data_IF_685206500364
#
_entry.id   IF_685206500364
#
_cell.length_a   1.000
_cell.length_b   1.000
_cell.length_c   1.000
_cell.angle_alpha   90.00
_cell.angle_beta   90.00
_cell.angle_gamma   90.00
#
_symmetry.space_group_name_H-M   'P 1'
#
loop_
_entity.id
_entity.type
_entity.pdbx_description
1 polymer ?
#
# COMPACT_ATOMS: atom_id res chain seq x y z
N UNK A 1 41.33 71.70 -28.27
CA UNK A 1 40.47 72.41 -26.76
C UNK A 1 40.69 72.13 -25.72
N UNK A 2 41.70 71.76 -25.26
CA UNK A 2 42.19 73.75 -24.27
C UNK A 2 41.31 73.77 -23.35
N UNK A 3 41.98 73.96 -22.09
CA UNK A 3 41.91 74.76 -20.91
C UNK A 3 40.30 74.19 -20.13
N UNK A 4 40.85 74.31 -19.02
CA UNK A 4 41.93 74.93 -17.66
C UNK A 4 40.53 74.37 -16.19
N UNK A 5 41.29 73.89 -15.32
CA UNK A 5 41.55 74.61 -14.09
C UNK A 5 40.83 75.04 -13.07
N UNK A 6 40.87 74.98 -11.86
CA UNK A 6 41.08 76.01 -10.75
C UNK A 6 39.89 75.56 -9.63
N UNK A 7 39.90 75.17 -8.46
CA UNK A 7 40.61 75.35 -7.23
C UNK A 7 39.93 76.13 -6.67
N UNK A 8 39.87 75.66 -5.19
CA UNK A 8 39.97 76.50 -3.76
C UNK A 8 39.74 75.55 -2.75
N UNK A 9 40.82 75.01 -2.23
CA UNK A 9 41.53 75.48 -0.85
C UNK A 9 41.05 75.95 0.58
N UNK A 10 41.48 75.35 1.40
CA UNK A 10 42.21 75.44 2.53
C UNK A 10 42.58 74.46 3.63
N UNK A 11 43.60 74.73 4.01
CA UNK A 11 44.28 74.31 5.02
C UNK A 11 44.16 73.99 6.57
N UNK A 12 44.24 72.81 7.35
CA UNK A 12 45.15 73.19 8.46
C UNK A 12 45.60 71.70 9.21
N UNK A 13 46.26 71.20 8.73
CA UNK A 13 47.60 71.37 9.89
C UNK A 13 47.18 70.84 11.19
N UNK A 14 47.76 69.41 11.82
CA UNK A 14 48.66 69.49 13.49
C UNK A 14 48.80 68.06 13.45
N UNK A 15 50.17 67.60 13.87
CA UNK A 15 50.77 66.90 14.30
C UNK A 15 50.32 65.50 15.26
N UNK A 16 51.48 64.63 14.49
CA UNK A 16 51.74 63.20 15.52
C UNK A 16 51.21 62.51 16.75
N UNK A 17 50.99 61.23 16.41
CA UNK A 17 52.09 60.21 17.13
C UNK A 17 52.30 58.84 15.96
N UNK A 18 53.25 58.35 16.49
CA UNK A 18 53.26 57.02 15.90
C UNK A 18 52.78 55.94 16.65
N UNK A 19 52.16 54.68 16.18
CA UNK A 19 52.58 53.22 16.74
C UNK A 19 51.97 52.48 15.24
N UNK A 20 52.80 52.05 14.36
CA UNK A 20 52.49 50.94 13.82
C UNK A 20 52.29 49.46 14.54
N UNK A 21 50.96 48.93 14.70
CA UNK A 21 50.34 47.80 14.79
C UNK A 21 49.99 47.40 13.62
N UNK A 22 50.41 46.04 12.80
CA UNK A 22 49.34 45.62 11.89
C UNK A 22 47.50 44.96 12.25
N UNK A 23 46.83 45.59 11.44
CA UNK A 23 45.25 45.66 11.75
C UNK A 23 45.14 43.74 11.62
N UNK A 24 44.67 43.35 12.86
CA UNK A 24 44.22 41.90 13.11
C UNK A 24 43.32 41.55 11.65
N UNK A 25 43.05 40.95 11.08
CA UNK A 25 42.25 40.11 10.06
C UNK A 25 41.12 39.74 11.34
N UNK A 26 40.39 40.82 11.20
CA UNK A 26 38.70 40.37 12.14
C UNK A 26 37.82 38.93 10.97
N UNK A 27 37.93 37.80 12.10
CA UNK A 27 37.52 36.45 11.06
C UNK A 27 36.07 36.47 11.29
N UNK A 28 35.08 36.25 10.14
CA UNK A 28 34.12 36.58 10.65
C UNK A 28 32.91 35.70 11.36
N UNK A 29 32.18 36.54 12.24
CA UNK A 29 31.97 35.47 13.40
C UNK A 29 30.62 34.37 12.61
N UNK A 30 31.16 33.49 12.50
CA UNK A 30 30.46 32.11 12.03
C UNK A 30 29.52 31.92 12.84
N UNK A 31 28.09 32.71 12.60
CA UNK A 31 26.95 32.29 13.58
C UNK A 31 26.49 31.02 12.90
N UNK A 32 26.95 29.72 13.55
CA UNK A 32 25.85 28.56 12.74
C UNK A 32 24.93 28.45 12.75
N UNK A 33 24.12 27.87 11.32
CA UNK A 33 22.69 28.37 10.48
C UNK A 33 22.21 27.52 12.11
N UNK A 34 20.81 28.03 12.41
CA UNK A 34 19.90 27.16 13.09
C UNK A 34 19.93 26.26 12.98
N UNK A 35 20.20 24.76 13.76
CA UNK A 35 19.64 23.31 13.87
C UNK A 35 18.74 23.60 13.27
N UNK A 36 18.56 22.13 11.96
CA UNK A 36 17.12 22.67 11.73
C UNK A 36 16.25 21.40 12.57
N UNK A 37 15.22 21.93 13.37
CA UNK A 37 13.93 21.76 14.00
C UNK A 37 13.64 20.23 13.85
N UNK A 38 14.12 19.02 14.01
CA UNK A 38 13.07 18.27 13.07
C UNK A 38 12.33 18.10 13.26
N UNK A 39 10.96 18.19 12.54
CA UNK A 39 9.25 17.74 12.40
C UNK A 39 9.45 16.61 12.51
N UNK A 40 9.06 16.26 13.56
CA UNK A 40 8.34 14.73 13.48
C UNK A 40 7.20 14.93 13.77
N UNK A 41 6.62 14.03 12.77
CA UNK A 41 5.09 13.98 12.15
C UNK A 41 4.54 13.03 13.40
N UNK A 42 3.29 13.76 13.70
CA UNK A 42 3.11 13.11 15.09
C UNK A 42 1.11 12.31 14.46
N UNK A 43 0.51 11.42 15.07
CA UNK A 43 -0.84 10.57 14.67
C UNK A 43 -1.48 11.91 14.23
N UNK A 44 -1.97 13.50 14.79
CA UNK A 44 -2.77 14.28 14.44
C UNK A 44 -2.76 14.66 12.85
N UNK A 45 -1.06 14.62 12.80
CA UNK A 45 -0.60 15.48 10.91
C UNK A 45 -0.67 14.29 10.27
N UNK A 46 -0.75 13.23 10.46
CA UNK A 46 -1.37 12.36 9.76
C UNK A 46 -2.72 11.81 9.83
N UNK A 47 -3.86 11.92 10.44
CA UNK A 47 -4.80 12.01 10.66
C UNK A 47 -5.82 12.43 9.33
N UNK A 48 -5.73 14.09 8.75
CA UNK A 48 -6.07 14.62 8.21
C UNK A 48 -5.29 14.27 6.40
N UNK A 49 -4.07 13.65 6.49
CA UNK A 49 -4.02 13.43 5.46
C UNK A 49 -4.37 11.76 4.37
N UNK A 50 -4.10 12.57 3.13
CA UNK A 50 -4.56 11.05 2.01
C UNK A 50 -3.01 10.80 1.63
N UNK A 51 -3.08 9.34 1.98
CA UNK A 51 -2.23 8.65 1.30
C UNK A 51 -2.09 8.45 -0.33
N UNK A 52 -1.01 8.25 -0.66
CA UNK A 52 -0.64 8.22 -1.88
C UNK A 52 0.20 7.23 -2.12
N UNK A 53 -0.19 6.06 -2.72
CA UNK A 53 0.79 5.34 -3.07
C UNK A 53 0.87 4.96 -4.63
N UNK A 54 2.02 4.41 -5.16
CA UNK A 54 2.42 4.27 -6.40
C UNK A 54 2.56 2.39 -6.56
N UNK A 55 1.66 1.94 -7.50
CA UNK A 55 1.01 0.91 -7.25
C UNK A 55 2.24 0.22 -8.75
N UNK A 56 2.80 -0.86 -9.08
CA UNK A 56 3.83 -1.34 -10.19
C UNK A 56 2.64 -2.57 -10.50
N UNK A 57 2.77 -2.68 -11.76
CA UNK A 57 2.06 -4.23 -11.80
C UNK A 57 3.50 -4.98 -12.69
N UNK A 58 3.87 -6.03 -12.34
CA UNK A 58 5.01 -7.09 -12.72
C UNK A 58 4.16 -8.12 -13.64
N UNK A 59 4.37 -7.80 -14.78
CA UNK A 59 3.51 -9.09 -15.56
C UNK A 59 4.96 -9.77 -15.70
N UNK A 60 4.53 -11.16 -15.38
CA UNK A 60 5.70 -12.20 -15.01
C UNK A 60 4.50 -13.17 -16.17
N UNK A 61 5.24 -13.25 -17.73
CA UNK A 61 5.13 -13.61 -18.48
C UNK A 61 6.11 -14.49 -19.48
N UNK A 62 5.20 -15.99 -20.19
CA UNK A 62 5.59 -16.76 -20.96
C UNK A 62 5.38 -16.49 -22.77
N UNK A 63 5.43 -17.68 -23.07
CA UNK A 63 4.73 -18.19 -24.56
C UNK A 63 3.31 -17.95 -24.67
N UNK A 64 2.27 -18.55 -23.25
CA UNK A 64 1.44 -18.93 -23.15
C UNK A 64 0.35 -18.00 -22.58
N UNK A 65 1.01 -16.84 -22.04
CA UNK A 65 0.55 -15.92 -21.36
C UNK A 65 -0.18 -14.72 -22.18
N UNK A 66 -1.67 -14.66 -22.08
CA UNK A 66 -2.26 -13.74 -22.39
C UNK A 66 -2.23 -11.96 -21.82
N UNK A 67 -0.98 -11.96 -21.00
CA UNK A 67 -0.74 -10.57 -20.69
C UNK A 67 -0.29 -9.57 -21.72
N UNK A 68 0.08 -9.91 -22.92
CA UNK A 68 0.41 -9.02 -24.07
C UNK A 68 -1.06 -8.07 -23.83
N UNK A 69 -1.94 -8.59 -23.96
CA UNK A 69 -2.95 -8.15 -24.77
C UNK A 69 -3.55 -7.18 -23.04
N UNK A 70 -3.13 -6.74 -22.06
CA UNK A 70 -3.91 -5.84 -21.05
C UNK A 70 -2.48 -4.60 -21.23
N UNK A 71 -3.40 -3.78 -20.90
CA UNK A 71 -2.77 -2.41 -21.11
C UNK A 71 -2.77 -1.69 -19.79
N UNK A 72 -1.90 -0.40 -20.04
CA UNK A 72 -2.22 0.89 -18.84
C UNK A 72 -3.88 1.34 -18.57
N UNK A 73 -4.47 1.30 -19.57
CA UNK A 73 -5.45 1.65 -19.45
C UNK A 73 -6.50 0.99 -18.89
N UNK A 74 -6.45 -0.40 -18.97
CA UNK A 74 -7.06 -1.88 -18.38
C UNK A 74 -6.70 -1.57 -16.84
N UNK A 75 -5.46 -1.35 -16.76
CA UNK A 75 -5.04 -1.28 -15.06
C UNK A 75 -5.57 0.00 -14.40
N UNK A 76 -5.61 1.21 -15.22
CA UNK A 76 -6.20 2.04 -14.47
C UNK A 76 -7.45 2.47 -14.48
N UNK A 77 -8.56 1.68 -14.93
CA UNK A 77 -10.03 1.52 -14.89
C UNK A 77 -9.94 0.54 -13.52
N UNK A 78 -9.29 -0.26 -13.04
CA UNK A 78 -9.31 -1.36 -12.43
C UNK A 78 -8.86 -0.61 -11.02
N UNK A 79 -7.71 0.00 -11.20
CA UNK A 79 -7.53 1.00 -10.02
C UNK A 79 -8.56 2.32 -9.68
N UNK A 80 -8.87 2.60 -10.74
CA UNK A 80 -10.12 3.45 -10.02
C UNK A 80 -11.30 3.13 -9.87
N UNK A 81 -11.72 1.94 -9.65
CA UNK A 81 -12.98 0.98 -9.62
C UNK A 81 -12.63 0.69 -7.58
N UNK A 82 -10.60 0.40 -7.50
CA UNK A 82 -10.20 0.15 -6.24
C UNK A 82 -10.37 1.36 -5.26
N UNK A 83 -10.16 2.37 -5.91
CA UNK A 83 -10.14 3.53 -5.32
C UNK A 83 -11.56 3.85 -4.91
N UNK A 84 -12.57 3.45 -5.53
CA UNK A 84 -14.09 3.93 -5.11
C UNK A 84 -14.19 3.24 -3.89
N UNK A 85 -13.73 2.06 -3.79
CA UNK A 85 -13.89 1.11 -3.03
C UNK A 85 -13.44 1.82 -1.53
N UNK A 86 -12.26 2.57 -1.14
CA UNK A 86 -11.41 2.95 -0.47
C UNK A 86 -11.92 4.27 0.12
N UNK A 87 -12.34 5.21 -1.45
CA UNK A 87 -12.99 6.50 -1.05
C UNK A 87 -14.49 6.36 -0.33
N UNK A 88 -15.04 5.45 -0.01
CA UNK A 88 -16.48 5.29 0.94
C UNK A 88 -17.18 5.50 -0.17
N UNK A 89 -16.97 4.86 -1.70
CA UNK A 89 -18.92 5.10 -2.73
C UNK A 89 -19.40 4.01 -1.93
N UNK A 90 -19.57 3.29 -1.31
CA UNK A 90 -20.64 2.24 -0.57
C UNK A 90 -20.86 2.06 0.64
N UNK A 91 -20.06 3.02 1.40
CA UNK A 91 -19.91 2.50 3.07
C UNK A 91 -19.87 3.85 3.83
N UNK A 92 -20.36 5.11 3.28
CA UNK A 92 -19.77 5.95 3.96
C UNK A 92 -18.77 6.18 4.93
N UNK A 93 -17.41 5.67 4.65
CA UNK A 93 -16.06 5.73 5.24
C UNK A 93 -15.10 5.69 4.30
N UNK A 94 -14.24 6.84 4.28
CA UNK A 94 -13.39 6.82 4.03
C UNK A 94 -11.74 6.49 4.39
N UNK A 95 -11.05 6.11 3.55
CA UNK A 95 -9.87 5.26 3.98
C UNK A 95 -8.63 6.53 4.05
N UNK A 96 -9.22 7.81 3.01
CA UNK A 96 -7.92 8.72 2.98
C UNK A 96 -6.78 8.12 2.38
N UNK A 97 -6.75 7.00 1.43
CA UNK A 97 -5.83 5.87 0.38
C UNK A 97 -6.75 6.72 -0.75
N UNK A 98 -5.07 6.81 -1.89
CA UNK A 98 -5.29 6.78 -3.22
C UNK A 98 -4.36 5.98 -3.78
N UNK A 99 -4.54 5.33 -4.98
CA UNK A 99 -4.00 4.41 -5.54
C UNK A 99 -3.08 4.73 -7.04
N UNK A 100 -2.43 4.92 -7.17
CA UNK A 100 -1.95 5.46 -8.84
C UNK A 100 -1.00 4.84 -9.20
N UNK A 101 -1.00 4.61 -10.56
CA UNK A 101 -0.02 3.71 -11.28
C UNK A 101 1.24 4.65 -11.18
N UNK A 102 2.25 4.07 -10.71
CA UNK A 102 3.38 4.41 -11.49
C UNK A 102 3.49 4.92 -12.62
N UNK A 103 4.02 5.98 -12.85
CA UNK A 103 4.50 6.61 -13.85
C UNK A 103 5.62 7.42 -14.08
N UNK A 104 6.62 7.15 -13.36
CA UNK A 104 8.50 7.14 -13.26
C UNK A 104 9.08 5.92 -12.79
N UNK A 105 9.65 5.15 -13.39
CA UNK A 105 10.55 4.60 -13.03
C UNK A 105 11.78 4.41 -11.89
N UNK A 106 12.57 3.05 -11.33
CA UNK A 106 13.28 3.47 -9.85
C UNK A 106 14.12 4.75 -10.45
N UNK A 107 14.86 4.96 -11.58
CA UNK A 107 15.67 5.57 -11.66
C UNK A 107 15.27 6.94 -11.91
N UNK A 108 13.28 7.37 -12.11
CA UNK A 108 13.31 8.71 -12.04
C UNK A 108 12.53 9.08 -13.72
N UNK A 109 12.87 7.85 -14.55
CA UNK A 109 12.59 7.89 -15.61
C UNK A 109 11.24 7.96 -15.95
N UNK A 110 10.48 8.81 -16.89
CA UNK A 110 8.95 8.50 -17.62
C UNK A 110 8.87 7.16 -17.88
N UNK A 111 8.18 6.33 -17.78
CA UNK A 111 7.69 5.15 -18.20
C UNK A 111 6.91 5.46 -19.73
N UNK A 112 7.03 4.89 -20.52
CA UNK A 112 6.40 4.35 -22.15
C UNK A 112 4.97 3.24 -21.45
N UNK A 113 5.10 2.68 -20.68
CA UNK A 113 3.70 2.36 -20.39
C UNK A 113 3.65 2.08 -18.78
N UNK A 114 2.64 2.97 -18.38
CA UNK A 114 2.32 3.31 -16.80
C UNK A 114 2.15 2.32 -16.15
N UNK A 115 2.71 2.15 -15.07
CA UNK A 115 2.43 1.00 -14.26
C UNK A 115 2.82 -0.37 -14.54
N UNK A 116 3.06 -0.61 -15.63
CA UNK A 116 3.15 -2.54 -16.22
C UNK A 116 4.89 -2.02 -16.40
N UNK A 117 5.31 -3.29 -15.57
CA UNK A 117 6.63 -4.17 -16.09
C UNK A 117 6.37 -5.28 -16.89
N UNK A 118 6.79 -5.88 -17.98
CA UNK A 118 6.67 -6.62 -18.44
C UNK A 118 7.96 -7.65 -18.47
N UNK A 119 7.98 -8.86 -17.56
CA UNK A 119 9.01 -9.70 -17.23
C UNK A 119 8.75 -10.96 -18.40
N UNK A 120 10.08 -11.28 -18.88
CA UNK A 120 9.74 -13.00 -19.21
C UNK A 120 10.36 -13.73 -18.46
N UNK A 121 9.47 -15.19 -18.44
CA UNK A 121 9.82 -15.88 -17.37
C UNK A 121 10.01 -17.38 -18.23
N UNK A 122 10.51 -18.43 -17.61
CA UNK A 122 10.44 -19.75 -18.09
C UNK A 122 9.48 -20.61 -17.22
N UNK A 123 9.04 -20.54 -16.45
CA UNK A 123 8.15 -20.77 -15.57
C UNK A 123 6.45 -20.70 -15.99
N UNK A 124 5.94 -21.91 -16.13
CA UNK A 124 4.80 -21.97 -16.43
C UNK A 124 3.47 -21.66 -15.73
N UNK A 125 3.99 -22.11 -14.23
CA UNK A 125 3.26 -21.13 -13.01
C UNK A 125 4.00 -21.05 -11.99
N UNK A 126 3.22 -20.36 -10.94
CA UNK A 126 4.71 -19.79 -10.04
C UNK A 126 3.85 -20.71 -8.51
N UNK A 127 4.27 -20.54 -7.59
CA UNK A 127 3.98 -21.09 -6.17
C UNK A 127 3.90 -19.59 -5.66
N UNK A 128 2.90 -18.61 -4.94
CA UNK A 128 2.70 -17.64 -4.68
C UNK A 128 3.67 -17.73 -3.14
N UNK A 129 3.30 -19.14 -1.83
CA UNK A 129 4.33 -18.88 -1.50
C UNK A 129 5.83 -18.93 -1.30
N UNK A 130 6.37 -19.67 -2.31
CA UNK A 130 7.60 -19.40 -2.94
C UNK A 130 8.04 -17.92 -3.20
N UNK A 131 7.34 -17.19 -4.19
CA UNK A 131 7.57 -15.89 -4.26
C UNK A 131 7.43 -14.61 -3.28
N UNK A 132 6.54 -14.66 -2.44
CA UNK A 132 6.28 -13.71 -1.32
C UNK A 132 7.50 -14.43 -0.38
N UNK A 133 7.89 -15.69 -0.10
CA UNK A 133 9.15 -16.01 0.96
C UNK A 133 10.51 -16.12 0.20
N UNK A 134 10.55 -15.25 -1.02
CA UNK A 134 11.93 -14.53 -1.79
C UNK A 134 12.48 -13.89 -0.59
N UNK A 135 13.77 -13.96 -0.45
CA UNK A 135 14.81 -12.57 0.21
C UNK A 135 15.55 -11.99 -0.85
N UNK A 136 15.98 -10.89 -1.04
CA UNK A 136 16.47 -9.78 -1.47
C UNK A 136 18.19 -11.14 -2.26
N UNK A 137 18.23 -10.87 -3.17
CA UNK A 137 19.17 -11.09 -4.17
C UNK A 137 18.40 -12.90 -5.14
N UNK A 138 17.43 -12.88 -4.89
CA UNK A 138 16.31 -13.98 -5.63
C UNK A 138 16.04 -12.85 -6.56
N UNK A 139 15.10 -13.93 -7.54
CA UNK A 139 14.70 -12.88 -9.08
C UNK A 139 13.72 -12.37 -8.75
N UNK A 140 12.15 -13.02 -8.32
CA UNK A 140 11.48 -12.24 -8.49
C UNK A 140 11.13 -11.06 -7.14
N UNK A 141 12.14 -11.35 -5.87
CA UNK A 141 12.65 -9.90 -5.04
C UNK A 141 13.02 -8.88 -6.06
N UNK A 142 14.15 -9.53 -7.05
CA UNK A 142 15.04 -8.57 -7.45
C UNK A 142 14.28 -7.66 -8.74
N UNK A 143 13.43 -7.95 -9.50
CA UNK A 143 12.20 -7.55 -9.76
C UNK A 143 11.79 -6.86 -9.77
N UNK A 144 11.02 -6.62 -8.36
CA UNK A 144 9.96 -5.18 -7.58
C UNK A 144 10.88 -4.67 -7.53
N UNK A 145 10.66 -3.36 -7.41
CA UNK A 145 10.91 -1.83 -7.12
C UNK A 145 10.80 -1.51 -5.70
N UNK A 146 11.97 -0.52 -5.17
CA UNK A 146 11.69 -0.31 -3.97
C UNK A 146 10.40 -0.45 -3.18
N UNK A 147 10.29 -1.33 -2.21
CA UNK A 147 9.05 -1.47 -1.68
C UNK A 147 9.04 -0.62 -0.49
N UNK A 148 9.75 0.45 0.13
CA UNK A 148 10.06 1.89 0.63
C UNK A 148 8.77 3.11 -0.23
N UNK A 149 8.86 2.83 -1.56
CA UNK A 149 8.21 3.59 -2.49
C UNK A 149 7.13 3.05 -3.56
N UNK A 150 7.07 2.10 -3.74
CA UNK A 150 6.19 1.51 -4.35
C UNK A 150 5.52 0.13 -3.69
N UNK A 151 4.40 -0.21 -4.64
CA UNK A 151 3.54 -1.67 -3.99
C UNK A 151 3.80 -2.01 -5.00
N UNK A 152 4.34 -3.43 -5.04
CA UNK A 152 4.62 -4.07 -6.00
C UNK A 152 3.54 -5.28 -6.73
N UNK A 153 2.85 -5.72 -7.50
CA UNK A 153 1.78 -6.61 -7.41
C UNK A 153 2.52 -7.43 -8.88
N UNK A 154 2.69 -8.93 -8.43
CA UNK A 154 2.96 -9.52 -9.50
C UNK A 154 1.65 -10.38 -9.98
N UNK A 155 1.61 -10.01 -11.55
CA UNK A 155 0.41 -10.74 -12.54
C UNK A 155 1.26 -12.21 -12.42
N UNK A 156 0.85 -13.32 -12.70
CA UNK A 156 1.43 -14.73 -13.07
C UNK A 156 0.18 -15.62 -12.65
N UNK A 157 0.29 -16.76 -13.54
CA UNK A 157 -0.34 -17.98 -13.56
C UNK A 157 0.28 -18.77 -12.52
N UNK A 158 -0.57 -18.36 -11.33
CA UNK A 158 -0.52 -19.44 -9.89
C UNK A 158 -0.18 -20.89 -9.96
N UNK A 159 0.60 -21.45 -9.00
CA UNK A 159 0.08 -23.15 -9.04
C UNK A 159 -0.95 -23.71 -8.05
N UNK A 160 -1.36 -22.54 -7.28
CA UNK A 160 -2.44 -22.79 -6.17
C UNK A 160 -3.86 -22.79 -6.67
N UNK A 161 -4.47 -24.06 -6.68
CA UNK A 161 -6.10 -23.98 -7.03
C UNK A 161 -7.01 -22.67 -6.75
N UNK A 162 -7.35 -22.44 -6.54
CA UNK A 162 -8.95 -21.76 -6.20
C UNK A 162 -8.25 -20.07 -5.95
N UNK A 163 -7.42 -19.71 -6.30
CA UNK A 163 -6.76 -18.33 -5.94
C UNK A 163 -6.93 -17.73 -6.76
N UNK A 164 -7.33 -16.13 -6.27
CA UNK A 164 -7.63 -15.12 -6.94
C UNK A 164 -5.99 -14.19 -7.00
N UNK A 165 -5.57 -14.03 -5.81
CA UNK A 165 -4.89 -13.39 -5.61
C UNK A 165 -4.24 -13.60 -4.08
N UNK A 166 -2.79 -13.05 -3.50
CA UNK A 166 -2.62 -13.05 -2.02
C UNK A 166 -1.62 -11.75 -1.97
N UNK A 167 -1.70 -11.13 -0.89
CA UNK A 167 -0.83 -10.09 -0.09
C UNK A 167 -0.15 -10.73 1.15
N UNK A 168 1.22 -10.22 1.32
CA UNK A 168 1.67 -9.94 2.54
C UNK A 168 0.79 -9.24 3.25
N UNK A 169 1.26 -9.73 4.28
CA UNK A 169 0.39 -8.92 5.57
C UNK A 169 1.46 -7.82 6.71
N UNK A 170 1.00 -6.61 6.79
CA UNK A 170 2.53 -5.71 7.19
C UNK A 170 2.44 -6.14 8.54
N UNK A 171 3.28 -5.56 9.33
CA UNK A 171 4.43 -5.52 10.43
C UNK A 171 4.44 -4.24 11.00
N UNK A 172 4.01 -4.60 12.57
CA UNK A 172 4.65 -3.24 13.62
C UNK A 172 5.35 -3.41 14.27
N UNK A 173 6.03 -1.62 14.81
CA UNK A 173 7.01 -1.82 15.78
C UNK A 173 6.09 -2.25 16.89
N UNK A 174 7.09 -2.95 17.68
CA UNK A 174 6.57 -3.29 19.12
C UNK A 174 6.06 -2.54 20.23
N UNK A 175 6.35 -1.38 20.12
CA UNK A 175 6.10 -0.21 21.05
C UNK A 175 4.74 0.31 20.54
N UNK A 176 3.79 -0.14 19.93
CA UNK A 176 2.75 0.02 19.54
C UNK A 176 1.63 -0.88 18.57
N UNK A 177 2.53 -2.23 18.53
CA UNK A 177 1.58 -3.41 18.00
C UNK A 177 0.96 -3.63 19.39
N UNK A 178 -0.92 -4.18 18.30
CA UNK A 178 -1.92 -4.42 19.24
C UNK A 178 -1.42 -5.92 19.27
N UNK A 179 -3.25 -6.66 19.80
CA UNK A 179 -3.73 -7.98 19.71
C UNK A 179 -3.64 -7.80 18.48
N UNK A 180 -3.31 -9.31 17.65
CA UNK A 180 -3.36 -9.91 16.10
C UNK A 180 -2.31 -9.09 15.45
N UNK A 181 -1.55 -8.16 15.71
CA UNK A 181 -0.90 -7.34 14.65
C UNK A 181 0.66 -8.47 14.60
N UNK A 182 1.51 -8.49 13.55
CA UNK A 182 2.44 -9.09 13.46
C UNK A 182 3.37 -8.01 13.45
N UNK A 183 4.56 -8.92 14.47
CA UNK A 183 5.38 -7.78 14.83
C UNK A 183 6.91 -7.77 14.16
N UNK A 184 7.01 -6.65 14.00
CA UNK A 184 8.49 -6.49 13.38
C UNK A 184 9.59 -6.77 13.52
N UNK A 185 10.82 -7.10 12.97
CA UNK A 185 12.10 -8.00 13.92
C UNK A 185 12.78 -6.89 12.78
N UNK A 186 12.75 -6.22 12.06
CA UNK A 186 13.73 -4.82 11.49
C UNK A 186 14.39 -5.48 10.28
N UNK A 187 14.15 -6.80 9.41
CA UNK A 187 14.74 -6.87 8.29
C UNK A 187 13.85 -6.73 7.48
N UNK A 188 12.61 -6.56 7.24
CA UNK A 188 11.67 -7.36 7.12
C UNK A 188 11.51 -7.19 5.15
N UNK A 189 12.41 -5.82 4.87
CA UNK A 189 11.81 -6.12 3.42
C UNK A 189 13.23 -6.51 2.28
N UNK A 190 14.26 -7.28 3.34
CA UNK A 190 15.26 -8.01 3.32
C UNK A 190 14.56 -9.47 3.36
N UNK A 191 14.04 -10.09 4.29
CA UNK A 191 13.88 -10.97 4.60
C UNK A 191 12.28 -12.13 3.66
N UNK A 192 12.11 -11.05 3.52
CA UNK A 192 11.49 -11.53 2.29
C UNK A 192 10.66 -10.23 1.45
N UNK A 193 9.98 -10.90 0.14
CA UNK A 193 9.38 -10.15 -0.92
C UNK A 193 7.66 -9.73 -0.61
N UNK A 194 7.75 -8.65 0.10
CA UNK A 194 6.66 -7.41 0.72
C UNK A 194 6.13 -7.29 -1.04
N UNK A 195 4.66 -8.05 -0.88
CA UNK A 195 4.17 -7.91 -2.16
C UNK A 195 3.00 -8.16 -2.41
N UNK A 196 2.26 -7.85 -3.30
CA UNK A 196 0.88 -8.67 -3.69
C UNK A 196 0.87 -9.93 -5.10
N UNK A 197 0.20 -10.71 -4.95
CA UNK A 197 0.16 -11.49 -6.56
C UNK A 197 -1.37 -11.48 -6.80
N UNK A 198 -1.62 -11.42 -8.29
CA UNK A 198 -2.54 -11.65 -8.94
C UNK A 198 -2.82 -12.92 -9.97
N UNK A 199 -3.70 -13.15 -9.99
CA UNK A 199 -3.91 -14.54 -11.07
C UNK A 199 -4.22 -13.77 -12.28
N UNK A 200 -3.24 -14.45 -13.53
CA UNK A 200 -3.68 -13.76 -14.45
C UNK A 200 -4.77 -13.80 -15.24
N UNK A 201 -5.59 -14.81 -15.13
CA UNK A 201 -6.45 -15.48 -15.64
C UNK A 201 -7.92 -14.38 -15.81
N UNK A 202 -7.88 -13.27 -14.44
CA UNK A 202 -8.64 -12.70 -13.77
C UNK A 202 -8.39 -11.52 -14.87
N UNK A 203 -7.78 -10.62 -15.19
CA UNK A 203 -7.42 -9.79 -16.31
C UNK A 203 -7.73 -10.26 -17.69
N UNK A 204 -7.61 -11.83 -18.08
CA UNK A 204 -8.37 -12.28 -19.22
C UNK A 204 -9.98 -11.83 -19.28
N UNK A 205 -10.08 -12.27 -17.46
CA UNK A 205 -11.90 -12.41 -17.32
C UNK A 205 -12.17 -10.80 -17.59
N UNK A 206 -11.65 -10.00 -17.12
CA UNK A 206 -11.87 -8.25 -17.27
C UNK A 206 -12.23 -8.15 -18.29
N UNK A 207 -11.06 -8.23 -19.38
CA UNK A 207 -11.26 -7.63 -20.82
C UNK A 207 -12.62 -8.61 -21.26
N UNK A 208 -12.63 -10.18 -21.56
CA UNK A 208 -13.90 -10.32 -21.98
C UNK A 208 -15.18 -9.65 -21.22
N UNK A 209 -15.31 -9.50 -20.28
CA UNK A 209 -16.72 -9.17 -19.75
C UNK A 209 -16.92 -7.87 -19.57
N UNK A 210 -15.82 -6.93 -19.59
CA UNK A 210 -16.02 -5.50 -19.47
C UNK A 210 -16.51 -5.49 -17.66
N UNK A 211 -15.64 -5.74 -16.98
CA UNK A 211 -16.43 -5.41 -15.51
C UNK A 211 -18.00 -5.97 -14.73
N UNK A 212 -18.70 -7.17 -15.66
CA UNK A 212 -19.64 -7.80 -16.11
C UNK A 212 -19.37 -8.78 -15.03
N UNK A 213 -18.84 -9.05 -14.20
CA UNK A 213 -18.30 -9.98 -12.75
C UNK A 213 -18.45 -10.20 -11.84
N UNK A 214 -18.59 -11.03 -11.03
CA UNK A 214 -18.64 -11.18 -9.83
C UNK A 214 -17.75 -11.12 -9.15
N UNK A 215 -17.65 -10.66 -7.66
CA UNK A 215 -16.73 -9.65 -6.64
C UNK A 215 -14.97 -11.43 -7.17
N UNK A 216 -15.69 -12.49 -6.79
CA UNK A 216 -14.64 -13.37 -6.46
C UNK A 216 -13.55 -13.85 -7.81
N UNK A 217 -14.44 -13.00 -9.12
CA UNK A 217 -13.55 -13.09 -10.68
C UNK A 217 -13.08 -11.60 -10.97
N UNK A 218 -13.71 -10.93 -10.26
CA UNK A 218 -13.41 -9.10 -10.99
C UNK A 218 -12.15 -8.88 -10.06
N UNK A 219 -10.77 -8.39 -11.31
CA UNK A 219 -9.99 -8.51 -10.28
C UNK A 219 -9.89 -6.93 -9.70
N UNK A 220 -10.39 -5.90 -9.98
CA UNK A 220 -10.41 -4.85 -8.77
C UNK A 220 -10.98 -5.09 -7.78
N UNK A 221 -11.98 -6.39 -7.36
CA UNK A 221 -12.54 -6.63 -6.27
C UNK A 221 -11.43 -7.37 -5.83
N UNK A 222 -10.55 -8.31 -6.10
CA UNK A 222 -9.73 -9.17 -5.49
C UNK A 222 -8.78 -8.49 -5.26
N UNK A 223 -7.88 -6.98 -5.94
CA UNK A 223 -7.16 -6.30 -6.14
C UNK A 223 -7.53 -5.54 -4.42
N UNK A 224 -8.52 -4.79 -4.27
CA UNK A 224 -9.21 -4.10 -3.02
C UNK A 224 -8.95 -5.13 -2.13
N UNK A 225 -9.28 -6.71 -2.22
CA UNK A 225 -9.26 -7.40 -1.31
C UNK A 225 -7.92 -7.39 -0.51
N UNK A 226 -7.13 -7.72 -1.38
CA UNK A 226 -5.47 -8.00 -1.27
C UNK A 226 -4.80 -6.56 -0.62
N UNK A 227 -5.27 -5.46 -1.19
CA UNK A 227 -4.70 -4.34 -0.85
C UNK A 227 -5.06 -4.29 0.91
N UNK A 228 -6.42 -4.59 1.18
CA UNK A 228 -6.93 -4.52 2.70
C UNK A 228 -6.01 -5.04 3.14
N UNK A 229 -5.42 -6.25 3.32
CA UNK A 229 -4.37 -7.22 3.56
C UNK A 229 -3.59 -6.77 3.64
N UNK A 230 -2.70 -6.14 2.34
CA UNK A 230 -1.23 -5.16 2.80
C UNK A 230 -1.49 -4.05 3.59
N UNK A 231 -2.74 -3.90 4.02
CA UNK A 231 -3.08 -2.14 4.67
C UNK A 231 -3.24 -3.34 6.09
N UNK A 232 -3.04 -4.19 6.43
CA UNK A 232 -3.47 -4.55 7.94
C UNK A 232 -4.66 -5.58 8.35
N UNK A 233 -5.78 -5.64 7.13
CA UNK A 233 -6.93 -6.16 7.53
C UNK A 233 -6.45 -7.82 7.56
N UNK A 234 -7.82 -8.44 8.11
CA UNK A 234 -8.28 -10.22 7.79
C UNK A 234 -9.50 -10.12 7.25
N UNK A 235 -9.76 -11.26 7.39
CA UNK A 235 -10.72 -11.85 6.86
C UNK A 235 -11.77 -12.02 7.74
N UNK A 236 -12.97 -11.18 7.17
CA UNK A 236 -14.06 -10.63 8.21
C UNK A 236 -14.79 -12.00 8.71
N UNK A 237 -14.54 -13.26 8.78
CA UNK A 237 -15.42 -14.52 9.01
C UNK A 237 -14.17 -15.21 9.71
N UNK A 238 -14.60 -16.43 10.47
CA UNK A 238 -13.50 -17.12 11.44
C UNK A 238 -13.73 -18.97 10.55
N UNK A 239 -12.22 -18.93 10.60
CA UNK A 239 -12.15 -20.29 10.49
C UNK A 239 -10.83 -20.61 10.82
N UNK A 240 -10.77 -21.83 10.89
CA UNK A 240 -9.67 -22.91 11.46
C UNK A 240 -7.97 -21.84 11.76
N UNK A 241 -7.57 -21.67 10.63
CA UNK A 241 -6.65 -20.19 10.87
C UNK A 241 -6.73 -18.80 11.38
N UNK A 242 -7.97 -18.18 10.90
CA UNK A 242 -8.32 -16.70 11.23
C UNK A 242 -9.71 -16.89 11.85
N UNK A 243 -9.25 -16.39 13.37
CA UNK A 243 -9.77 -16.96 14.84
C UNK A 243 -10.67 -15.57 14.66
N UNK A 244 -10.21 -13.90 14.38
CA UNK A 244 -10.82 -13.08 14.62
C UNK A 244 -10.31 -11.82 13.54
N UNK A 245 -11.01 -10.84 12.99
CA UNK A 245 -10.25 -10.36 12.03
C UNK A 245 -10.01 -8.69 13.13
N UNK A 246 -10.21 -8.10 14.35
CA UNK A 246 -9.65 -7.24 14.95
C UNK A 246 -10.56 -6.17 14.36
N UNK A 247 -11.58 -5.94 14.17
CA UNK A 247 -12.40 -5.27 13.74
C UNK A 247 -13.67 -5.27 14.65
N UNK A 248 -14.50 -4.49 15.84
CA UNK A 248 -15.50 -4.58 16.40
C UNK A 248 -16.76 -4.58 15.44
N UNK A 249 -16.47 -3.88 14.52
CA UNK A 249 -18.57 -3.62 14.02
C UNK A 249 -18.20 -4.68 12.88
N UNK A 250 -17.34 -5.73 12.95
CA UNK A 250 -17.66 -6.57 11.84
C UNK A 250 -18.18 -7.89 12.40
N UNK A 251 -19.44 -8.27 11.39
CA UNK A 251 -19.93 -9.33 11.83
C UNK A 251 -19.59 -10.37 11.42
N UNK A 252 -18.18 -11.16 12.35
CA UNK A 252 -18.09 -12.74 11.90
C UNK A 252 -19.28 -13.84 11.87
N UNK A 253 -18.98 -14.46 11.47
CA UNK A 253 -19.67 -15.46 11.02
C UNK A 253 -18.51 -17.47 10.71
N UNK A 254 -19.32 -18.27 10.14
CA UNK A 254 -18.48 -19.64 10.42
C UNK A 254 -18.51 -19.76 9.19
N UNK A 255 -16.98 -19.64 8.57
CA UNK A 255 -16.38 -19.96 7.26
C UNK A 255 -16.73 -21.35 6.50
N UNK A 256 -16.81 -22.52 7.27
CA UNK A 256 -16.96 -23.89 7.84
C UNK A 256 -18.69 -24.25 7.35
N UNK A 257 -19.25 -23.53 7.97
CA UNK A 257 -20.60 -23.73 8.05
C UNK A 257 -21.13 -23.65 6.66
N UNK A 258 -21.11 -22.11 6.44
CA UNK A 258 -21.17 -21.20 4.82
C UNK A 258 -20.63 -22.23 3.82
N UNK A 259 -19.35 -22.67 4.09
CA UNK A 259 -18.63 -23.83 2.97
C UNK A 259 -19.80 -25.02 2.64
N UNK A 260 -19.81 -25.43 3.93
CA UNK A 260 -21.11 -27.19 4.06
C UNK A 260 -22.47 -26.54 3.42
N UNK A 261 -22.78 -25.33 3.49
CA UNK A 261 -24.12 -24.95 2.76
C UNK A 261 -23.99 -24.28 1.15
N UNK A 262 -22.76 -23.73 0.96
CA UNK A 262 -22.20 -23.80 -0.75
C UNK A 262 -22.68 -25.02 -1.13
N UNK A 263 -21.66 -25.70 -0.94
CA UNK A 263 -21.75 -27.43 -1.26
C UNK A 263 -22.94 -28.18 -1.14
N UNK A 264 -24.05 -28.53 -0.15
CA UNK A 264 -24.90 -28.71 -0.39
C UNK A 264 -25.91 -28.05 -1.56
N UNK A 265 -25.70 -26.74 -1.89
CA UNK A 265 -26.48 -26.05 -2.99
C UNK A 265 -26.07 -26.52 -4.37
N UNK A 266 -24.69 -26.49 -4.81
CA UNK A 266 -24.17 -26.78 -6.18
C UNK A 266 -24.92 -27.60 -6.61
N UNK A 267 -25.26 -28.91 -6.41
CA UNK A 267 -26.27 -29.75 -7.14
C UNK A 267 -27.73 -29.36 -7.91
N UNK A 268 -28.47 -27.99 -6.53
CA UNK A 268 -29.49 -27.37 -7.10
C UNK A 268 -29.13 -25.92 -7.86
N UNK A 269 -27.73 -25.59 -7.95
CA UNK A 269 -27.21 -24.03 -8.74
C UNK A 269 -27.05 -25.12 -10.24
N UNK A 270 -26.68 -26.15 -10.44
CA UNK A 270 -25.95 -26.85 -11.14
C UNK A 270 -27.48 -27.25 -12.44
N UNK A 271 -28.26 -27.59 -11.44
CA UNK A 271 -29.78 -27.89 -12.33
C UNK A 271 -30.33 -27.32 -12.42
N UNK A 272 -30.22 -25.45 -11.89
CA UNK A 272 -31.14 -24.41 -12.63
C UNK A 272 -31.40 -24.23 -13.95
N UNK A 273 -32.44 -24.88 -14.47
CA UNK A 273 -32.65 -24.22 -15.98
C UNK A 273 -32.66 -22.99 -16.69
N UNK A 274 -33.16 -21.85 -15.75
CA UNK A 274 -33.19 -20.50 -16.04
C UNK A 274 -32.66 -19.91 -15.28
N UNK A 275 -32.72 -18.64 -15.35
CA UNK A 275 -32.12 -17.19 -14.26
C UNK A 275 -33.00 -16.94 -12.99
N UNK A 276 -34.56 -17.10 -13.03
CA UNK A 276 -34.86 -17.68 -11.86
C UNK A 276 -34.31 -18.51 -11.01
N UNK A 277 -34.38 -19.61 -11.53
CA UNK A 277 -34.15 -20.89 -10.27
C UNK A 277 -32.73 -20.80 -9.89
N UNK A 278 -31.89 -20.19 -10.46
CA UNK A 278 -30.59 -19.89 -10.52
C UNK A 278 -30.58 -18.71 -9.37
N UNK A 279 -31.21 -17.67 -9.18
CA UNK A 279 -31.30 -16.46 -8.65
C UNK A 279 -32.00 -16.70 -7.29
N UNK A 280 -32.64 -17.74 -6.85
CA UNK A 280 -33.60 -18.27 -5.53
C UNK A 280 -32.56 -19.01 -5.06
N UNK A 281 -31.58 -19.82 -5.91
CA UNK A 281 -30.60 -20.78 -5.24
C UNK A 281 -29.43 -19.56 -4.34
N UNK A 282 -28.56 -18.96 -6.00
CA UNK A 282 -28.04 -18.34 -5.45
C UNK A 282 -27.91 -16.94 -4.56
N UNK A 283 -29.33 -16.28 -4.15
CA UNK A 283 -29.38 -15.14 -3.35
C UNK A 283 -29.57 -15.47 -1.93
N UNK A 284 -29.47 -17.28 -1.64
CA UNK A 284 -29.05 -17.16 -0.23
C UNK A 284 -28.10 -17.55 0.22
N UNK A 285 -26.80 -17.78 -0.67
CA UNK A 285 -25.17 -17.67 -0.56
C UNK A 285 -24.45 -16.14 -0.18
N UNK A 286 -25.65 -14.95 -0.54
CA UNK A 286 -25.27 -13.90 0.04
C UNK A 286 -25.71 -13.20 1.43
N UNK A 287 -26.18 -14.81 2.10
CA UNK A 287 -26.33 -14.68 3.56
C UNK A 287 -25.69 -14.93 4.56
N UNK A 288 -25.42 -14.60 5.73
CA UNK A 288 -24.31 -14.90 6.44
C UNK A 288 -25.05 -15.34 7.85
N UNK A 289 -24.81 -16.46 8.88
CA UNK A 289 -25.80 -16.04 10.20
C UNK A 289 -24.63 -15.25 11.43
N UNK A 290 -24.36 -14.66 11.83
CA UNK A 290 -23.62 -13.79 12.90
C UNK A 290 -23.37 -14.79 14.23
N UNK A 291 -21.84 -14.71 14.12
CA UNK A 291 -21.72 -15.95 15.95
C UNK A 291 -22.37 -15.16 17.03
N UNK A 292 -22.23 -13.32 16.79
CA UNK A 292 -22.38 -12.86 17.94
C UNK A 292 -24.04 -13.36 19.01
N UNK A 293 -24.42 -13.40 17.80
CA UNK A 293 -26.32 -12.91 17.92
C UNK A 293 -26.97 -13.83 17.13
N UNK A 294 -26.55 -14.99 16.35
CA UNK A 294 -27.04 -15.07 15.42
C UNK A 294 -28.04 -14.46 14.19
N UNK A 295 -28.03 -13.63 14.38
CA UNK A 295 -28.53 -12.91 13.27
C UNK A 295 -28.64 -12.59 11.75
N UNK A 296 -29.01 -12.88 10.90
CA UNK A 296 -28.90 -12.93 9.15
C UNK A 296 -28.43 -11.90 8.79
N UNK A 297 -27.63 -11.58 8.07
CA UNK A 297 -27.27 -10.42 7.44
C UNK A 297 -26.24 -10.98 5.82
N UNK A 298 -26.60 -9.59 5.07
CA UNK A 298 -26.17 -10.00 3.68
C UNK A 298 -24.86 -9.72 3.50
N UNK A 299 -23.80 -10.32 3.37
CA UNK A 299 -22.32 -9.88 2.73
C UNK A 299 -21.99 -9.11 2.59
N UNK A 300 -21.53 -8.04 2.48
CA UNK A 300 -20.93 -6.82 1.48
C UNK A 300 -20.02 -6.35 1.97
N UNK A 301 -18.92 -7.04 2.93
CA UNK A 301 -17.59 -6.70 2.83
C UNK A 301 -16.35 -7.11 2.15
N UNK A 302 -15.50 -6.27 1.93
CA UNK A 302 -14.44 -6.46 0.80
C UNK A 302 -13.56 -7.93 1.63
N UNK A 303 -13.85 -7.98 2.95
CA UNK A 303 -12.62 -8.83 3.25
C UNK A 303 -13.53 -10.07 3.31
N UNK A 304 -14.57 -10.11 2.77
CA UNK A 304 -15.24 -12.00 2.56
C UNK A 304 -14.64 -12.24 1.34
N UNK A 305 -15.10 -13.10 1.12
CA UNK A 305 -15.17 -14.49 -0.03
C UNK A 305 -16.88 -15.05 -0.28
N UNK A 306 -16.80 -15.20 -1.60
CA UNK A 306 -17.85 -16.36 -2.47
C UNK A 306 -19.16 -15.49 -2.15
N UNK A 307 -19.84 -15.43 -3.29
CA UNK A 307 -21.53 -14.61 -2.73
C UNK A 307 -21.29 -13.48 -1.66
N UNK A 308 -20.20 -12.72 -2.29
CA UNK A 308 -20.33 -11.01 -1.50
C UNK A 308 -21.15 -10.21 -2.41
N UNK A 309 -21.37 -8.93 -2.15
CA UNK A 309 -21.07 -7.48 -2.83
C UNK A 309 -19.82 -7.30 -2.48
N UNK A 310 -18.92 -7.48 -1.54
CA UNK A 310 -17.70 -7.42 -1.60
C UNK A 310 -17.69 -5.59 -1.94
N UNK A 311 -17.83 -5.04 -1.33
CA UNK A 311 -17.79 -3.51 -1.82
C UNK A 311 -18.11 -2.88 -1.11
N UNK A 312 -17.51 -2.83 0.56
CA UNK A 312 -17.62 -2.16 1.66
C UNK A 312 -16.14 -2.31 2.43
N UNK A 313 -16.18 -1.81 3.51
CA UNK A 313 -14.73 -1.20 4.54
C UNK A 313 -16.17 -0.75 5.58
N UNK A 314 -15.85 -1.24 6.57
CA UNK A 314 -16.99 -1.18 7.89
C UNK A 314 -15.97 0.32 8.70
N UNK A 315 -16.39 1.42 9.61
CA UNK A 315 -15.30 2.00 10.77
C UNK A 315 -14.38 1.51 10.96
N UNK A 316 -14.63 0.28 11.25
CA UNK A 316 -13.19 0.14 12.53
C UNK A 316 -12.64 -0.94 11.84
N UNK A 317 -12.27 -1.35 10.26
CA UNK A 317 -11.82 -1.58 9.18
C UNK A 317 -10.85 -0.41 8.72
N UNK A 318 -11.39 0.45 8.70
CA UNK A 318 -10.84 2.00 8.21
C UNK A 318 -9.98 2.23 9.20
N UNK A 319 -10.20 2.54 10.92
CA UNK A 319 -9.71 2.90 11.99
C UNK A 319 -7.87 2.17 11.83
N UNK A 320 -8.82 0.43 11.54
CA UNK A 320 -7.17 -0.51 11.30
C UNK A 320 -6.34 0.33 10.54
N UNK A 321 -6.73 0.18 8.89
CA UNK A 321 -5.76 0.34 7.57
C UNK A 321 -5.47 1.72 8.50
N UNK A 322 -5.98 2.89 9.28
CA UNK A 322 -4.88 4.27 9.51
C UNK A 322 -4.26 3.74 10.08
N UNK A 323 -4.26 3.14 11.18
CA UNK A 323 -3.04 2.62 12.49
C UNK A 323 -1.55 1.94 11.51
N UNK A 324 -1.95 1.33 10.67
CA UNK A 324 -0.52 0.81 9.75
C UNK A 324 -0.10 1.03 9.06
N UNK A 325 -1.34 3.22 8.05
CA UNK A 325 -0.18 3.72 7.76
C UNK A 325 0.62 4.93 8.68
N UNK A 326 0.16 4.89 9.66
CA UNK A 326 0.89 5.60 10.61
C UNK A 326 2.72 5.10 11.13
N UNK A 327 1.66 3.30 11.67
CA UNK A 327 3.54 2.73 11.84
C UNK A 327 3.89 1.59 11.58
N UNK A 328 3.59 1.13 10.70
CA UNK A 328 3.97 -0.22 10.03
C UNK A 328 4.96 -0.07 9.54
N UNK A 329 5.96 -0.83 9.61
CA UNK A 329 7.13 -0.99 9.08
C UNK A 329 7.51 -1.45 7.30
N UNK A 330 6.39 -2.23 6.91
CA UNK A 330 6.40 -2.67 5.69
C UNK A 330 5.36 -1.82 4.75
N UNK A 331 4.77 -0.82 5.19
CA UNK A 331 3.81 -0.07 4.24
C UNK A 331 4.63 1.14 4.56
N UNK A 332 4.26 1.44 2.87
CA UNK A 332 5.47 2.37 2.11
C UNK A 332 4.88 4.20 2.75
N UNK A 333 5.13 5.47 2.67
CA UNK A 333 4.97 6.97 2.86
C UNK A 333 5.04 7.33 4.55
N UNK A 334 5.00 8.37 4.82
CA UNK A 334 5.06 8.93 6.05
C UNK A 334 4.73 7.85 7.03
N UNK A 335 5.50 7.97 8.07
CA UNK A 335 5.02 7.33 10.06
C UNK A 335 5.24 8.60 10.74
N UNK A 336 4.39 8.22 12.02
CA UNK A 336 4.63 9.12 13.38
C UNK A 336 5.85 8.69 13.63
N UNK A 337 6.89 9.41 14.25
CA UNK A 337 7.79 9.30 15.18
C UNK A 337 7.76 8.54 16.34
N UNK A 338 8.33 7.20 16.15
CA UNK A 338 8.70 6.75 17.97
C UNK A 338 9.84 6.65 18.39
N UNK A 339 9.96 7.25 19.55
CA UNK A 339 10.96 8.19 20.23
C UNK A 339 11.63 6.36 20.99
N UNK A 340 12.97 5.80 20.84
CA UNK A 340 13.70 5.37 20.95
C UNK A 340 13.62 5.31 22.99
N UNK A 341 13.25 3.86 23.49
CA UNK A 341 13.37 3.59 24.81
C UNK A 341 15.18 3.81 25.10
N UNK A 342 15.64 5.22 25.83
CA UNK A 342 16.77 4.49 26.54
C UNK A 342 17.57 6.20 25.90
N UNK A 343 17.57 6.52 24.60
CA UNK A 343 18.29 7.52 24.00
C UNK A 343 18.03 8.90 25.20
N UNK A 344 19.39 8.98 26.16
CA UNK A 344 19.50 10.30 26.73
C UNK A 344 19.87 11.22 25.57
N UNK A 345 19.78 12.34 25.35
CA UNK A 345 19.48 13.48 24.55
C UNK A 345 21.43 13.23 24.25
N UNK A 346 22.52 12.74 23.72
CA UNK A 346 23.53 12.70 23.32
C UNK A 346 23.28 13.32 21.44
N UNK A 347 23.57 13.80 21.40
CA UNK A 347 23.82 14.39 19.67
C UNK A 347 25.09 13.86 19.62
N UNK A 348 24.62 13.00 18.87
CA UNK A 348 25.82 11.93 18.05
C UNK A 348 24.59 10.76 17.08
N UNK A 349 25.03 11.11 15.40
CA UNK A 349 24.27 10.11 14.61
C UNK A 349 22.42 9.95 13.92
N UNK A 350 22.75 10.74 13.43
CA UNK A 350 21.40 10.58 12.14
C UNK A 350 20.39 9.42 12.56
N UNK A 351 18.91 8.94 13.18
CA UNK A 351 18.56 8.03 13.08
C UNK A 351 18.14 8.51 11.07
N UNK A 352 17.93 7.65 10.67
CA UNK A 352 17.53 8.43 8.73
C UNK A 352 15.86 7.98 9.49
N UNK A 353 15.06 9.22 9.33
CA UNK A 353 13.76 8.87 9.67
C UNK A 353 13.40 8.27 7.82
N UNK A 354 12.55 7.15 8.25
CA UNK A 354 11.61 6.06 6.99
C UNK A 354 10.65 7.36 6.56
N UNK A 355 11.41 7.59 5.29
CA UNK A 355 10.87 8.67 4.57
C UNK A 355 10.57 10.30 5.11
N UNK A 356 11.35 10.67 3.97
CA UNK A 356 10.95 12.16 3.38
C UNK A 356 10.74 12.09 2.14
N UNK A 357 9.75 12.65 1.85
CA UNK A 357 9.05 13.98 0.57
C UNK A 357 9.92 14.77 -0.06
#
# INVERSE_FOLDING_TARGET
>A
MNFTKLSFLFCLIITTLCACSDPEIVKPTTTKPPTPVETHLTEQDLKQATYKFKIIFHFLQNKRSTLSRVHSNDMQEIVDVINRFYNGYNSQTNANVKFELADKSPKGKTMSEKGITRNNITEDSISYQSLIAEEAGHKFHDIGWDRTKYINIYVYTTKEKDIGGVSTVPKMPKEVAKKGDLISMGNDYKSYNVSITLQESLLGYWLKYNNRLSSDFNPANVLAHELGHYLGLYHCFRSPNDKNDYCDDTKEYDREEYMRTFYRLVPKIEAARNIKEYREVTDTLFLRRAISDGSIFRSDNIMDYFYTSGNKFTPDQIKRIRRFLYYSTTVPGPKVYLPKKGSRATTTKRSKPYIII
#
